data_IF_328985147508
#
_entry.id   IF_328985147508
#
_cell.length_a   1.000
_cell.length_b   1.000
_cell.length_c   1.000
_cell.angle_alpha   90.00
_cell.angle_beta   90.00
_cell.angle_gamma   90.00
#
_symmetry.space_group_name_H-M   'P 1'
#
loop_
_entity.id
_entity.type
_entity.pdbx_description
1 polymer ?
#
# COMPACT_ATOMS: atom_id res chain seq x y z
N UNK A 1 -0.45 -34.96 14.53
CA UNK A 1 -1.38 -33.63 14.15
C UNK A 1 -0.77 -32.81 13.35
N UNK A 2 -0.50 -33.02 11.86
CA UNK A 2 -0.20 -31.59 10.85
C UNK A 2 -0.43 -30.44 11.74
N UNK A 3 0.01 -29.88 11.41
CA UNK A 3 -0.34 -28.09 12.30
C UNK A 3 -0.78 -27.42 10.85
N UNK A 4 -2.08 -27.21 10.81
CA UNK A 4 -2.69 -26.45 9.93
C UNK A 4 -2.00 -25.12 9.64
N UNK A 5 -1.49 -24.39 8.14
CA UNK A 5 -0.36 -23.65 7.83
C UNK A 5 -1.83 -22.58 7.68
N UNK A 6 -2.47 -21.22 7.94
CA UNK A 6 -3.18 -20.41 7.64
C UNK A 6 -2.34 -19.66 6.90
N UNK A 7 -2.88 -19.36 5.60
CA UNK A 7 -2.41 -17.85 4.98
C UNK A 7 -3.51 -16.73 5.05
N UNK A 8 -3.21 -15.58 5.21
CA UNK A 8 -3.54 -14.37 5.69
C UNK A 8 -3.64 -13.35 4.70
N UNK A 9 -4.73 -12.70 4.54
CA UNK A 9 -5.00 -11.76 3.86
C UNK A 9 -5.05 -10.15 4.53
N UNK A 10 -4.50 -9.16 4.08
CA UNK A 10 -4.82 -7.68 5.19
C UNK A 10 -5.24 -6.70 3.99
N UNK A 11 -6.14 -5.81 4.28
CA UNK A 11 -6.98 -5.29 2.75
C UNK A 11 -7.42 -3.89 3.70
N UNK A 12 -6.72 -3.05 2.99
CA UNK A 12 -7.33 -1.58 2.82
C UNK A 12 -8.08 -0.91 1.76
N UNK A 13 -8.02 0.48 1.71
CA UNK A 13 -8.55 1.00 0.27
C UNK A 13 -7.42 1.12 -0.57
N UNK A 14 -6.50 1.88 -0.17
CA UNK A 14 -5.35 1.98 -1.47
C UNK A 14 -4.16 0.86 -1.51
N UNK A 15 -3.87 0.07 -0.22
CA UNK A 15 -2.88 -0.48 -0.27
C UNK A 15 -1.42 0.29 -0.16
N UNK A 16 -1.37 0.68 0.78
CA UNK A 16 -0.45 2.08 0.89
C UNK A 16 0.30 2.26 2.38
N UNK A 17 -0.61 2.07 3.32
CA UNK A 17 -0.28 2.47 4.80
C UNK A 17 -0.34 1.76 5.09
N UNK A 18 -2.00 1.55 6.00
CA UNK A 18 -2.15 0.58 7.36
C UNK A 18 -2.02 -1.33 6.93
N UNK A 19 -2.00 -1.25 5.16
CA UNK A 19 -1.79 -2.82 5.21
C UNK A 19 -0.31 -3.30 5.32
N UNK A 20 0.30 -2.38 4.30
CA UNK A 20 1.69 -2.42 4.21
C UNK A 20 2.46 -2.46 5.76
N UNK A 21 1.71 -1.50 6.90
CA UNK A 21 2.28 -1.57 8.05
C UNK A 21 2.21 -3.08 8.68
N UNK A 22 0.65 -3.57 8.78
CA UNK A 22 0.41 -4.46 9.15
C UNK A 22 1.36 -5.45 8.47
N UNK A 23 1.92 -5.62 7.28
CA UNK A 23 2.55 -6.86 6.45
C UNK A 23 3.75 -6.92 6.95
N UNK A 24 4.58 -5.50 7.16
CA UNK A 24 6.16 -5.40 7.63
C UNK A 24 5.62 -5.98 9.06
N UNK A 25 5.17 -6.12 9.76
CA UNK A 25 5.26 -6.93 10.94
C UNK A 25 4.70 -8.36 11.06
N UNK A 26 4.00 -8.55 10.72
CA UNK A 26 3.68 -9.98 10.28
C UNK A 26 4.38 -10.88 9.73
N UNK A 27 5.03 -10.55 8.46
CA UNK A 27 5.64 -10.94 7.53
C UNK A 27 7.34 -11.03 8.51
N UNK A 28 7.51 -10.71 9.45
CA UNK A 28 9.07 -10.44 10.02
C UNK A 28 8.62 -11.92 11.09
N UNK A 29 7.24 -12.13 11.56
CA UNK A 29 6.87 -12.96 12.84
C UNK A 29 6.63 -14.21 11.97
N UNK A 30 6.63 -14.38 10.31
CA UNK A 30 7.49 -15.41 9.77
C UNK A 30 5.33 -16.02 9.02
N UNK A 31 4.99 -14.92 9.32
CA UNK A 31 3.09 -15.53 8.48
C UNK A 31 3.43 -15.42 7.21
N UNK A 32 2.39 -16.05 6.43
CA UNK A 32 2.06 -16.45 5.35
C UNK A 32 1.31 -15.40 4.91
N UNK A 33 1.44 -14.32 4.68
CA UNK A 33 0.24 -12.69 4.53
C UNK A 33 0.49 -12.40 2.80
N UNK A 34 -0.36 -11.87 2.09
CA UNK A 34 -0.86 -11.11 0.97
C UNK A 34 -1.02 -9.78 1.35
N UNK A 35 -1.10 -8.88 0.53
CA UNK A 35 -2.24 -7.47 0.87
C UNK A 35 -2.20 -6.85 -0.45
N UNK A 36 -4.15 -6.34 -0.31
CA UNK A 36 -4.72 -6.02 -0.80
C UNK A 36 -5.42 -4.24 -1.25
N UNK A 37 -5.98 -4.03 -1.76
CA UNK A 37 -6.81 -2.93 -1.91
C UNK A 37 -8.07 -2.96 -2.35
N UNK A 38 -9.10 -2.07 -1.66
CA UNK A 38 -10.27 -2.29 -2.13
C UNK A 38 -10.80 -1.25 -2.97
N UNK A 39 -10.25 -0.18 -2.76
CA UNK A 39 -10.46 1.08 -3.49
C UNK A 39 -10.83 0.82 -5.19
N UNK A 40 -11.37 1.85 -5.89
CA UNK A 40 -10.73 1.82 -7.58
C UNK A 40 -9.43 2.34 -8.26
N UNK A 41 -9.03 3.33 -6.88
CA UNK A 41 -7.50 3.46 -7.38
C UNK A 41 -6.77 3.52 -6.20
N UNK A 42 -5.66 3.51 -6.29
CA UNK A 42 -4.33 4.09 -4.84
C UNK A 42 -4.21 5.56 -4.85
N UNK A 43 -4.80 6.40 -4.18
CA UNK A 43 -4.75 7.20 -3.38
C UNK A 43 -3.60 7.91 -2.28
N UNK A 44 -2.76 8.75 -2.90
CA UNK A 44 -2.50 9.37 -1.52
C UNK A 44 -2.61 10.78 -1.47
N UNK A 45 -2.22 11.29 -0.72
CA UNK A 45 -2.59 12.53 -0.37
C UNK A 45 -1.97 13.70 -1.37
N UNK A 46 -2.19 15.27 -1.61
CA UNK A 46 -1.39 15.94 -2.30
C UNK A 46 -1.67 17.29 -1.87
N UNK A 47 -1.39 18.13 -2.49
CA UNK A 47 -1.83 19.73 -1.97
C UNK A 47 -2.63 19.95 -1.46
N UNK A 48 -3.56 19.53 -1.64
CA UNK A 48 -5.01 19.70 -1.44
C UNK A 48 -6.02 18.58 -0.92
N UNK A 49 -7.23 19.06 0.19
CA UNK A 49 -8.21 18.01 0.28
C UNK A 49 -8.93 17.47 -1.18
N UNK A 50 -8.56 18.32 -2.51
CA UNK A 50 -9.46 18.12 -3.39
C UNK A 50 -8.92 17.48 -4.90
N UNK A 51 -7.56 17.86 -4.51
CA UNK A 51 -6.65 17.03 -5.31
C UNK A 51 -5.28 16.14 -4.76
N UNK A 52 -5.81 15.09 -4.57
CA UNK A 52 -5.01 13.76 -4.42
C UNK A 52 -4.24 13.28 -5.31
N UNK A 53 -3.12 12.62 -5.24
CA UNK A 53 -2.45 11.94 -6.10
C UNK A 53 -3.15 10.66 -6.32
N UNK A 54 -3.37 10.00 -7.33
CA UNK A 54 -3.86 8.89 -8.16
C UNK A 54 -3.46 7.75 -9.07
N UNK A 55 -3.02 6.97 -8.77
CA UNK A 55 -2.91 5.85 -9.37
C UNK A 55 -3.31 4.85 -10.12
N UNK A 56 -3.70 4.05 -10.43
CA UNK A 56 -4.19 2.99 -11.04
C UNK A 56 -3.07 1.44 -10.19
N UNK A 57 -4.03 0.64 -9.88
CA UNK A 57 -3.40 -0.64 -9.25
C UNK A 57 -2.41 -1.29 -10.06
N UNK A 58 -1.69 -1.94 -9.67
CA UNK A 58 -0.39 -2.49 -10.19
C UNK A 58 0.74 -1.15 -10.89
N UNK A 59 0.95 -0.08 -10.77
CA UNK A 59 1.64 1.06 -10.30
C UNK A 59 2.64 0.51 -9.80
N UNK A 60 3.78 0.34 -9.94
CA UNK A 60 4.99 -0.09 -8.99
C UNK A 60 5.37 1.36 -8.00
N UNK A 61 5.38 1.32 -6.40
CA UNK A 61 5.48 1.82 -5.73
C UNK A 61 6.77 2.73 -5.89
N UNK A 62 7.89 2.35 -7.14
CA UNK A 62 8.91 3.18 -7.28
C UNK A 62 8.66 3.93 -8.52
N UNK A 63 7.49 4.13 -9.14
CA UNK A 63 7.31 5.01 -10.12
C UNK A 63 6.18 5.89 -9.55
N UNK A 64 5.33 5.89 -8.59
CA UNK A 64 4.74 6.80 -7.98
C UNK A 64 5.44 7.89 -6.70
N UNK A 65 7.08 6.85 -6.08
CA UNK A 65 7.61 7.51 -5.67
C UNK A 65 8.28 8.61 -6.63
N UNK A 66 9.14 7.76 -7.79
CA UNK A 66 9.65 9.13 -8.68
C UNK A 66 8.84 10.63 -9.52
N UNK A 67 7.39 9.91 -9.37
CA UNK A 67 6.38 10.75 -10.06
C UNK A 67 6.07 11.67 -9.20
N UNK A 68 5.75 11.71 -7.77
CA UNK A 68 5.65 12.64 -6.51
C UNK A 68 6.74 13.21 -6.06
N UNK A 69 8.26 12.62 -6.14
CA UNK A 69 9.27 13.72 -6.46
C UNK A 69 9.25 14.74 -7.47
N UNK A 70 8.89 14.69 -8.29
CA UNK A 70 8.74 15.28 -9.52
C UNK A 70 7.73 16.37 -9.38
N UNK A 71 6.76 15.90 -8.77
CA UNK A 71 5.69 16.91 -8.77
C UNK A 71 6.12 18.14 -7.67
N UNK A 72 6.52 18.08 -6.11
CA UNK A 72 6.54 18.60 -5.48
C UNK A 72 7.59 17.66 -4.28
N UNK A 73 9.07 18.03 -4.54
CA UNK A 73 9.81 17.75 -3.24
C UNK A 73 9.98 18.16 -2.06
N UNK A 74 9.29 19.27 -1.83
CA UNK A 74 8.84 19.67 -0.42
C UNK A 74 7.78 18.78 -0.23
N UNK A 75 7.08 18.72 -0.74
CA UNK A 75 5.59 17.83 -0.57
C UNK A 75 5.56 16.29 0.37
N UNK A 76 6.63 15.76 -0.20
CA UNK A 76 7.04 14.58 0.05
C UNK A 76 7.88 14.03 0.97
#
# INVERSE_FOLDING_TARGET
>A
MKRMKFRWAMVCSSNQNRTMEAHSILKRQGFDISLYGTGSHVKLPGPSLREPNVYDFGTPYKHMLEDLRRKDPELL
#
